data_IF_374997919215
#
_entry.id   IF_374997919215
#
_cell.length_a   1.000
_cell.length_b   1.000
_cell.length_c   1.000
_cell.angle_alpha   90.00
_cell.angle_beta   90.00
_cell.angle_gamma   90.00
#
_symmetry.space_group_name_H-M   'P 1'
#
loop_
_entity.id
_entity.type
_entity.pdbx_description
1 polymer ?
#
# COMPACT_ATOMS: atom_id res chain seq x y z
N UNK A 1 15.38 -10.76 -12.37
CA UNK A 1 15.47 -11.10 -11.08
C UNK A 1 17.27 -10.89 -11.27
N UNK A 2 18.45 -11.25 -10.71
CA UNK A 2 19.50 -11.84 -10.74
C UNK A 2 19.72 -12.70 -11.61
N UNK A 3 19.29 -13.83 -11.64
CA UNK A 3 19.09 -14.90 -12.51
C UNK A 3 18.70 -14.50 -13.94
N UNK A 4 17.72 -13.89 -13.98
CA UNK A 4 17.12 -13.42 -15.36
C UNK A 4 18.13 -12.41 -15.93
N UNK A 5 19.21 -11.55 -15.84
CA UNK A 5 20.51 -10.97 -16.22
C UNK A 5 21.65 -11.65 -16.32
N UNK A 6 21.82 -12.81 -15.93
CA UNK A 6 22.73 -13.62 -16.17
C UNK A 6 22.24 -14.92 -17.41
N UNK A 7 21.22 -14.78 -17.30
CA UNK A 7 20.85 -16.04 -18.36
C UNK A 7 20.85 -15.31 -19.90
N UNK A 8 20.39 -13.76 -20.18
CA UNK A 8 21.05 -12.87 -20.65
C UNK A 8 22.58 -12.92 -21.72
N UNK A 9 23.34 -12.68 -20.16
CA UNK A 9 24.48 -12.35 -20.32
C UNK A 9 25.14 -13.97 -21.16
N UNK A 10 24.56 -15.06 -20.93
CA UNK A 10 24.92 -16.20 -20.98
C UNK A 10 24.15 -16.54 -22.93
N UNK A 11 23.78 -15.66 -23.10
CA UNK A 11 22.90 -15.67 -24.69
C UNK A 11 22.12 -17.15 -25.05
N UNK A 12 21.08 -17.21 -23.43
CA UNK A 12 20.24 -18.29 -23.41
C UNK A 12 19.16 -18.40 -24.32
N UNK A 13 18.58 -16.65 -24.45
CA UNK A 13 18.05 -16.50 -25.46
C UNK A 13 17.85 -16.50 -27.09
N UNK A 14 19.28 -16.43 -27.22
CA UNK A 14 19.43 -16.22 -28.67
C UNK A 14 19.74 -18.31 -28.77
N UNK A 15 20.17 -18.87 -28.24
CA UNK A 15 19.99 -20.22 -28.28
C UNK A 15 18.95 -20.74 -27.88
N UNK A 16 18.22 -20.87 -27.64
CA UNK A 16 16.08 -21.13 -27.68
C UNK A 16 15.92 -20.69 -28.80
N UNK A 17 16.03 -19.28 -29.41
CA UNK A 17 15.27 -18.94 -30.38
C UNK A 17 16.02 -19.82 -31.84
N UNK A 18 16.80 -20.07 -32.03
CA UNK A 18 17.84 -20.23 -32.61
C UNK A 18 17.40 -22.02 -32.64
N UNK A 19 17.20 -23.05 -31.48
CA UNK A 19 16.81 -24.27 -31.33
C UNK A 19 15.48 -24.32 -31.78
N UNK A 20 14.42 -23.68 -31.44
CA UNK A 20 13.06 -23.44 -31.58
C UNK A 20 12.59 -22.82 -33.84
N UNK A 21 14.27 -22.63 -33.85
CA UNK A 21 13.88 -21.52 -34.96
C UNK A 21 13.00 -20.97 -35.65
N UNK A 22 12.89 -19.94 -34.72
CA UNK A 22 12.05 -18.86 -34.44
C UNK A 22 12.80 -17.55 -35.02
N UNK A 23 12.13 -17.00 -35.93
CA UNK A 23 12.16 -15.47 -36.40
C UNK A 23 12.88 -14.24 -35.61
N UNK A 24 14.12 -14.38 -35.31
CA UNK A 24 14.96 -13.46 -34.15
C UNK A 24 15.04 -11.46 -34.73
N UNK A 25 14.21 -11.16 -33.98
CA UNK A 25 14.76 -9.72 -34.03
C UNK A 25 15.62 -9.34 -32.83
N UNK A 26 16.34 -8.16 -33.00
CA UNK A 26 17.03 -7.85 -32.07
C UNK A 26 16.38 -7.33 -30.94
N UNK A 27 16.34 -7.27 -29.88
CA UNK A 27 15.71 -7.31 -28.64
C UNK A 27 16.18 -5.58 -28.11
N UNK A 28 15.42 -4.36 -27.87
CA UNK A 28 16.09 -3.65 -27.15
C UNK A 28 15.79 -3.99 -26.04
N UNK A 29 16.87 -3.46 -25.44
CA UNK A 29 17.23 -3.81 -23.50
C UNK A 29 16.66 -2.41 -23.01
N UNK A 30 17.14 -1.29 -23.27
CA UNK A 30 17.55 0.05 -23.10
C UNK A 30 15.91 0.28 -22.09
N UNK A 31 14.86 0.29 -21.82
CA UNK A 31 14.22 0.47 -20.86
C UNK A 31 14.11 -0.48 -19.69
N UNK A 32 14.62 -1.54 -19.80
CA UNK A 32 15.18 -2.71 -19.17
C UNK A 32 16.44 -2.41 -18.44
N UNK A 33 17.16 -2.23 -18.70
CA UNK A 33 18.25 -2.22 -18.74
C UNK A 33 18.42 -0.53 -17.33
N UNK A 34 17.63 0.68 -18.21
CA UNK A 34 17.12 1.29 -17.19
C UNK A 34 16.35 1.32 -15.79
N UNK A 35 15.29 0.56 -15.97
CA UNK A 35 15.11 -0.32 -14.27
C UNK A 35 15.63 -0.99 -13.73
N UNK A 36 16.54 -1.61 -14.24
CA UNK A 36 17.42 -2.17 -13.49
C UNK A 36 18.75 -1.29 -12.97
N UNK A 37 18.91 -0.41 -13.60
CA UNK A 37 19.68 0.13 -13.02
C UNK A 37 19.18 1.64 -11.92
N UNK A 38 17.98 1.70 -11.81
CA UNK A 38 17.07 2.56 -10.87
C UNK A 38 16.97 1.43 -9.55
N UNK A 39 16.65 0.26 -9.88
CA UNK A 39 16.46 -1.04 -8.72
C UNK A 39 17.76 -0.84 -7.65
N UNK A 40 18.96 -1.02 -8.73
CA UNK A 40 20.34 -1.43 -8.32
C UNK A 40 20.57 -0.23 -7.44
N UNK A 41 20.43 1.12 -7.98
CA UNK A 41 21.12 2.42 -7.30
C UNK A 41 20.09 3.52 -6.97
N UNK A 42 19.26 3.07 -5.99
CA UNK A 42 18.93 4.35 -5.51
C UNK A 42 19.19 5.32 -5.28
N UNK A 43 18.72 6.58 -5.30
CA UNK A 43 19.62 8.23 -4.65
C UNK A 43 19.40 8.63 -3.25
N UNK A 44 17.80 7.93 -2.60
CA UNK A 44 17.47 7.83 -1.21
C UNK A 44 16.88 6.73 -1.00
N UNK A 45 16.45 6.45 0.42
CA UNK A 45 15.71 5.69 0.84
C UNK A 45 14.51 6.40 1.63
N UNK A 46 13.45 5.67 1.70
CA UNK A 46 12.23 5.99 2.64
C UNK A 46 11.26 4.84 3.69
N UNK A 47 10.54 5.39 4.32
CA UNK A 47 10.08 4.54 5.16
C UNK A 47 9.00 4.46 5.19
N UNK A 48 7.82 3.50 4.58
CA UNK A 48 6.37 3.55 4.48
C UNK A 48 5.61 2.59 5.84
N UNK A 49 5.08 3.07 6.63
CA UNK A 49 4.25 2.19 7.71
C UNK A 49 2.88 1.63 6.66
N UNK A 50 3.22 0.26 6.90
CA UNK A 50 2.36 -0.39 6.27
C UNK A 50 1.06 -0.68 7.54
N UNK A 51 -0.18 -0.12 8.08
CA UNK A 51 -0.57 -0.59 8.97
C UNK A 51 -2.23 -1.17 8.73
N UNK A 52 -1.68 -2.49 8.99
CA UNK A 52 -2.41 -3.27 9.09
C UNK A 52 -3.00 -4.20 9.51
N UNK A 53 -3.93 -5.29 9.11
CA UNK A 53 -4.49 -6.40 10.41
C UNK A 53 -3.97 -7.70 11.22
N UNK A 54 -3.31 -8.15 9.17
CA UNK A 54 -2.74 -9.19 9.24
C UNK A 54 -0.92 -9.10 9.00
N UNK A 55 -0.68 -8.25 9.88
CA UNK A 55 1.26 -8.00 9.94
C UNK A 55 2.08 -9.32 9.89
N UNK A 56 1.02 -10.45 10.97
CA UNK A 56 2.29 -11.71 10.86
C UNK A 56 2.51 -12.31 9.46
N UNK A 57 1.17 -11.70 8.53
CA UNK A 57 1.18 -13.01 7.34
C UNK A 57 1.31 -12.29 6.65
N UNK A 58 2.78 -11.72 5.80
CA UNK A 58 3.21 -10.69 4.68
C UNK A 58 2.56 -10.90 3.50
N UNK A 59 2.00 -12.07 3.16
CA UNK A 59 1.94 -13.04 1.91
C UNK A 59 0.22 -11.92 1.64
N UNK A 60 -0.08 -11.71 2.94
CA UNK A 60 -1.77 -10.63 2.87
C UNK A 60 -1.40 -9.41 2.07
N UNK A 61 -0.61 -8.95 1.93
CA UNK A 61 -0.35 -7.78 1.67
C UNK A 61 1.11 -7.30 0.16
N UNK A 62 1.34 -8.88 -0.42
CA UNK A 62 2.46 -9.13 -1.25
C UNK A 62 2.58 -7.79 -1.98
N UNK A 63 1.00 -7.52 -2.79
CA UNK A 63 0.61 -6.64 -4.06
C UNK A 63 1.13 -5.66 -3.43
N UNK A 64 0.47 -5.10 -2.66
CA UNK A 64 0.64 -3.76 -1.94
C UNK A 64 2.43 -3.45 -1.69
N UNK A 65 2.94 -4.73 -1.01
CA UNK A 65 4.52 -4.26 -0.69
C UNK A 65 5.39 -4.09 -2.17
N UNK A 66 5.06 -5.04 -3.61
CA UNK A 66 5.67 -4.65 -4.31
C UNK A 66 4.95 -3.55 -5.12
N UNK A 67 3.44 -3.15 -5.35
CA UNK A 67 3.13 -1.88 -5.79
C UNK A 67 4.04 -0.62 -4.90
N UNK A 68 4.17 -0.46 -3.34
CA UNK A 68 5.32 0.38 -3.21
C UNK A 68 6.63 0.30 -3.53
N UNK A 69 7.27 -0.82 -3.59
CA UNK A 69 8.74 -0.75 -4.40
C UNK A 69 8.58 -0.55 -5.55
N UNK A 70 7.60 -0.60 -6.48
CA UNK A 70 7.63 -0.45 -7.55
C UNK A 70 7.46 0.99 -8.00
N UNK A 71 6.41 2.17 -7.12
CA UNK A 71 6.64 3.33 -7.02
C UNK A 71 7.97 3.63 -6.30
N UNK A 72 8.94 3.08 -5.99
CA UNK A 72 9.94 3.71 -5.41
C UNK A 72 11.16 3.09 -6.54
N UNK A 73 11.33 2.37 -7.22
CA UNK A 73 12.13 1.97 -8.60
C UNK A 73 11.43 3.58 -9.44
N UNK A 74 10.27 3.66 -9.98
CA UNK A 74 10.05 4.91 -10.88
C UNK A 74 10.94 6.18 -10.13
N UNK A 75 10.40 6.37 -8.53
CA UNK A 75 11.38 7.71 -8.41
C UNK A 75 12.77 7.81 -7.83
N UNK A 76 13.46 6.42 -7.94
CA UNK A 76 14.79 6.17 -7.93
C UNK A 76 14.93 6.07 -6.19
N UNK A 77 13.78 5.85 -5.61
CA UNK A 77 13.67 5.48 -4.13
C UNK A 77 14.02 3.80 -3.45
N UNK A 78 14.74 3.73 -3.03
CA UNK A 78 14.41 2.53 -2.16
C UNK A 78 13.38 2.73 -1.03
N UNK A 79 12.16 1.76 -0.87
CA UNK A 79 11.10 1.85 0.27
C UNK A 79 11.35 0.68 0.84
N UNK A 80 11.67 1.21 2.12
CA UNK A 80 11.46 0.47 3.97
C UNK A 80 10.15 0.06 4.12
N UNK A 81 9.81 -1.00 4.10
CA UNK A 81 8.00 -0.88 4.69
C UNK A 81 8.23 -1.53 5.95
N UNK A 82 7.48 -0.40 7.03
CA UNK A 82 7.20 -0.44 8.14
C UNK A 82 6.31 -1.36 8.87
N UNK A 83 5.97 -2.40 9.09
CA UNK A 83 4.71 -3.23 9.25
C UNK A 83 4.16 -2.88 10.67
N UNK A 84 3.29 -2.38 10.85
CA UNK A 84 2.46 -1.60 11.91
C UNK A 84 1.21 -2.53 11.99
N UNK A 85 1.16 -3.31 13.65
CA UNK A 85 -0.36 -3.44 13.84
C UNK A 85 -1.53 -2.54 14.11
N UNK A 86 -2.34 -2.32 12.78
CA UNK A 86 -3.79 -1.65 13.27
C UNK A 86 -4.07 -1.27 14.20
N UNK A 87 -3.90 -2.02 15.56
CA UNK A 87 -4.79 -1.80 16.79
C UNK A 87 -3.41 -1.27 17.78
N UNK A 88 -2.76 -1.24 17.28
CA UNK A 88 -1.43 -0.23 17.97
C UNK A 88 -1.96 1.55 17.56
N UNK A 89 -2.43 1.57 17.01
CA UNK A 89 -2.38 3.11 16.07
C UNK A 89 -3.81 3.76 17.19
N UNK A 90 -4.30 2.85 17.79
CA UNK A 90 -6.30 3.03 18.68
C UNK A 90 -5.78 3.79 19.20
N UNK A 91 -4.86 4.42 19.89
CA UNK A 91 -4.52 5.44 20.98
C UNK A 91 -3.76 6.61 20.01
N UNK A 92 -3.71 8.26 20.31
CA UNK A 92 -2.45 8.96 19.90
C UNK A 92 -1.67 8.63 20.04
N UNK A 93 -1.35 8.21 21.40
CA UNK A 93 0.17 7.85 22.40
C UNK A 93 0.83 6.99 21.32
N UNK A 94 -0.14 5.34 21.09
CA UNK A 94 0.11 4.28 20.44
C UNK A 94 0.62 5.09 18.56
N UNK A 95 0.09 5.78 18.38
CA UNK A 95 -0.41 5.79 16.75
C UNK A 95 1.53 7.37 16.74
N UNK A 96 1.61 7.90 17.81
CA UNK A 96 2.91 8.55 17.63
C UNK A 96 3.96 7.67 18.05
N UNK A 97 4.10 6.60 18.80
CA UNK A 97 5.15 5.59 19.20
C UNK A 97 5.59 4.93 17.87
N UNK A 98 3.97 4.05 17.34
CA UNK A 98 4.75 3.40 16.08
C UNK A 98 5.12 4.82 14.82
N UNK A 99 4.73 5.58 14.55
CA UNK A 99 4.63 6.26 13.04
C UNK A 99 5.26 7.44 13.25
N UNK A 100 6.00 7.93 14.42
CA UNK A 100 6.84 9.05 14.44
C UNK A 100 7.95 9.32 13.70
N UNK A 101 8.56 7.78 13.29
CA UNK A 101 9.99 7.81 12.23
C UNK A 101 9.51 7.57 10.75
N UNK A 102 8.46 7.43 10.32
CA UNK A 102 7.79 7.06 8.75
C UNK A 102 7.22 8.52 7.78
N UNK A 103 7.91 7.92 6.72
CA UNK A 103 8.14 9.54 5.61
C UNK A 103 6.55 9.22 5.04
N UNK A 104 6.08 8.28 5.26
CA UNK A 104 4.57 7.82 4.91
C UNK A 104 3.85 6.84 4.98
N UNK A 105 2.43 6.82 5.34
CA UNK A 105 1.48 5.69 5.82
C UNK A 105 0.50 5.80 4.68
N UNK A 106 0.97 4.04 4.43
CA UNK A 106 -0.41 3.14 3.57
C UNK A 106 -1.20 2.42 4.28
N UNK A 107 -2.21 2.56 4.74
CA UNK A 107 -3.52 1.75 5.29
C UNK A 107 -4.21 0.94 4.18
N UNK A 108 -3.94 -0.47 4.13
CA UNK A 108 -4.60 -1.59 3.34
C UNK A 108 -5.93 -1.80 3.15
N UNK A 109 -6.20 -2.29 2.63
CA UNK A 109 -7.85 -3.01 2.44
C UNK A 109 -7.69 -4.11 3.61
N UNK A 110 -9.19 -4.86 4.07
CA UNK A 110 -9.51 -5.88 5.21
C UNK A 110 -10.87 -5.61 5.34
N UNK A 111 -11.05 -6.76 5.67
CA UNK A 111 -12.73 -7.05 6.56
C UNK A 111 -13.04 -7.18 7.61
N UNK A 112 -14.23 -6.86 8.06
CA UNK A 112 -14.90 -6.55 9.58
C UNK A 112 -14.04 -5.55 10.05
N UNK A 113 -14.42 -5.26 11.44
CA UNK A 113 -14.58 -4.53 12.18
C UNK A 113 -12.83 -4.12 12.89
N UNK A 114 -12.60 -5.59 13.20
CA UNK A 114 -11.88 -5.49 13.68
C UNK A 114 -10.24 -4.34 13.28
N UNK A 115 -9.68 -3.59 13.81
CA UNK A 115 -8.35 -2.81 13.67
C UNK A 115 -9.11 -1.59 13.33
N UNK A 116 -10.28 -1.35 12.81
CA UNK A 116 -10.30 0.22 12.30
C UNK A 116 -10.75 1.41 12.85
N UNK A 117 -10.70 0.97 14.29
CA UNK A 117 -10.33 2.24 15.39
C UNK A 117 -8.56 2.29 15.21
N UNK A 118 -7.69 2.21 14.61
CA UNK A 118 -6.72 2.05 14.53
C UNK A 118 -6.49 2.20 13.21
N UNK A 119 -7.16 1.48 12.17
CA UNK A 119 -6.71 2.20 11.24
C UNK A 119 -6.97 4.10 11.32
N UNK A 120 -8.32 4.47 11.80
CA UNK A 120 -8.91 5.78 11.75
C UNK A 120 -7.73 6.70 12.57
N UNK A 121 -6.94 5.84 13.65
CA UNK A 121 -6.17 6.85 14.77
C UNK A 121 -4.72 6.50 13.74
N UNK A 122 -4.18 5.70 13.11
CA UNK A 122 -3.34 6.40 11.88
C UNK A 122 -3.55 7.45 11.19
N UNK A 123 -4.76 7.60 10.41
CA UNK A 123 -4.78 8.23 9.43
C UNK A 123 -5.12 9.62 10.03
N UNK A 124 -5.89 9.48 11.39
CA UNK A 124 -5.76 10.81 12.21
C UNK A 124 -4.54 11.48 12.76
N UNK A 125 -3.31 10.66 12.71
CA UNK A 125 -1.67 11.03 12.67
C UNK A 125 -1.16 11.35 11.69
N UNK A 126 -1.50 11.08 10.63
CA UNK A 126 -1.04 11.18 9.27
C UNK A 126 -1.52 12.61 8.94
N UNK A 127 -2.91 13.17 8.79
CA UNK A 127 -3.22 14.16 8.25
C UNK A 127 -2.60 15.18 9.81
N UNK A 128 -2.89 15.28 10.78
CA UNK A 128 -2.46 15.72 12.24
C UNK A 128 -0.67 15.97 11.88
N UNK A 129 0.13 15.59 11.36
CA UNK A 129 1.09 15.45 11.29
C UNK A 129 1.56 15.75 9.69
N UNK A 130 0.69 15.99 9.16
CA UNK A 130 1.08 16.02 7.19
C UNK A 130 1.90 15.28 6.84
N UNK A 131 1.91 14.22 7.45
CA UNK A 131 2.69 13.03 6.88
C UNK A 131 1.65 12.41 5.60
N UNK A 132 2.72 11.92 4.15
CA UNK A 132 1.98 11.76 3.53
C UNK A 132 0.70 10.07 3.62
N UNK A 133 -0.35 10.52 2.55
CA UNK A 133 -1.06 9.24 3.52
C UNK A 133 -1.69 8.15 2.02
N UNK A 134 -1.48 7.08 2.09
CA UNK A 134 -2.69 6.57 0.93
C UNK A 134 -3.55 5.20 1.64
N UNK A 135 -4.66 5.49 1.16
CA UNK A 135 -5.89 4.75 1.97
C UNK A 135 -6.29 3.64 0.63
N UNK A 136 -6.35 2.12 0.71
CA UNK A 136 -6.88 1.77 -0.05
C UNK A 136 -7.69 0.92 -0.01
N UNK A 137 -9.06 0.85 -0.15
CA UNK A 137 -9.99 -0.07 -0.31
C UNK A 137 -10.85 0.34 1.21
N UNK A 138 -10.70 -0.67 2.25
CA UNK A 138 -10.99 -0.01 3.84
C UNK A 138 -10.06 1.06 4.36
N UNK A 139 -8.93 1.09 3.67
CA UNK A 139 -8.00 2.49 4.43
C UNK A 139 -8.96 3.63 3.78
N UNK A 140 -9.35 3.50 2.34
CA UNK A 140 -9.82 4.84 1.86
C UNK A 140 -11.21 5.22 2.81
N UNK A 141 -12.21 4.13 2.92
CA UNK A 141 -13.23 4.27 3.38
C UNK A 141 -12.83 5.17 5.15
N UNK A 142 -11.94 4.36 6.06
CA UNK A 142 -11.75 4.66 6.75
C UNK A 142 -11.34 6.42 6.44
N UNK A 143 -10.48 6.72 5.98
CA UNK A 143 -10.02 8.16 5.41
C UNK A 143 -11.09 9.14 5.19
N UNK A 144 -12.44 8.57 4.64
CA UNK A 144 -13.69 9.30 4.44
C UNK A 144 -14.11 9.49 5.82
N UNK A 145 -14.57 8.32 7.13
CA UNK A 145 -15.07 8.27 8.36
C UNK A 145 -14.23 9.30 9.20
N UNK A 146 -12.99 9.04 9.19
CA UNK A 146 -11.94 9.90 9.32
C UNK A 146 -12.31 11.69 9.21
N UNK A 147 -12.16 12.06 8.42
CA UNK A 147 -12.45 13.12 7.73
C UNK A 147 -13.79 13.75 8.37
N UNK A 148 -15.06 12.84 7.99
CA UNK A 148 -16.34 13.22 8.05
C UNK A 148 -16.48 13.37 10.10
N UNK A 149 -15.84 12.78 10.74
CA UNK A 149 -15.55 13.07 12.16
C UNK A 149 -14.91 14.42 12.75
N UNK A 150 -13.59 14.37 12.38
CA UNK A 150 -12.80 15.22 12.10
C UNK A 150 -12.79 17.04 11.53
N UNK A 151 -13.06 16.46 10.41
CA UNK A 151 -13.19 17.84 9.88
C UNK A 151 -14.78 18.65 9.13
N UNK A 152 -15.25 17.30 9.04
CA UNK A 152 -16.84 18.16 8.57
C UNK A 152 -17.94 18.15 10.30
N UNK A 153 -17.12 17.13 11.64
CA UNK A 153 -18.01 17.93 12.70
C UNK A 153 -19.10 17.11 13.32
N UNK A 154 -19.16 15.43 11.79
CA UNK A 154 -19.94 14.66 11.95
C UNK A 154 -19.85 13.05 12.77
N UNK A 155 -19.62 13.26 13.98
CA UNK A 155 -19.21 12.62 15.31
C UNK A 155 -19.63 11.25 15.37
N UNK A 156 -21.10 11.01 14.88
CA UNK A 156 -21.86 9.68 14.41
C UNK A 156 -21.38 9.08 13.17
N UNK A 157 -20.04 9.52 12.35
CA UNK A 157 -19.63 9.04 11.18
C UNK A 157 -19.37 7.92 10.73
N UNK A 158 -20.36 6.75 10.52
CA UNK A 158 -19.26 5.51 10.30
C UNK A 158 -19.47 4.94 9.18
N UNK A 159 -19.89 3.67 8.71
CA UNK A 159 -19.91 2.75 7.83
C UNK A 159 -21.09 1.63 8.34
N UNK A 160 -21.87 1.47 7.53
CA UNK A 160 -23.23 0.83 7.73
C UNK A 160 -23.22 -0.66 7.91
N UNK A 161 -21.85 -1.19 7.28
CA UNK A 161 -21.11 -2.28 7.28
C UNK A 161 -20.84 -3.06 8.62
N UNK A 162 -19.80 -1.94 9.48
CA UNK A 162 -19.49 -1.98 10.67
C UNK A 162 -20.40 -1.72 11.99
N UNK A 163 -21.38 -0.59 12.06
CA UNK A 163 -22.06 -0.43 12.58
C UNK A 163 -23.55 0.00 11.49
N UNK A 164 -24.12 -1.22 12.02
CA UNK A 164 -25.57 -0.93 10.77
C UNK A 164 -26.68 0.27 11.10
N UNK A 165 -26.76 0.28 12.54
CA UNK A 165 -27.83 1.48 13.29
C UNK A 165 -26.90 2.92 13.39
N UNK A 166 -25.80 3.37 12.50
CA UNK A 166 -25.33 4.48 12.94
C UNK A 166 -26.00 5.48 12.36
N UNK A 167 -26.06 6.82 13.19
CA UNK A 167 -26.42 7.71 12.74
C UNK A 167 -26.26 8.38 11.18
N UNK A 168 -25.15 8.36 10.85
CA UNK A 168 -24.66 9.02 9.83
C UNK A 168 -23.84 8.15 9.06
N UNK A 169 -24.64 7.04 8.29
CA UNK A 169 -23.45 6.04 7.27
C UNK A 169 -22.87 7.10 6.25
N UNK A 170 -21.52 7.13 6.36
CA UNK A 170 -21.00 7.87 5.48
C UNK A 170 -20.10 7.02 4.42
N UNK A 171 -20.23 5.74 4.76
CA UNK A 171 -20.07 4.94 3.93
C UNK A 171 -21.13 3.42 4.17
N UNK A 172 -22.00 3.54 2.76
CA UNK A 172 -22.77 2.80 2.90
C UNK A 172 -23.40 1.83 2.14
N UNK A 173 -24.00 0.72 1.80
CA UNK A 173 -24.33 -0.16 0.67
C UNK A 173 -24.94 0.82 -0.25
N UNK A 174 -24.77 0.99 -2.03
CA UNK A 174 -25.63 1.80 -2.64
C UNK A 174 -26.94 1.72 -3.07
N UNK A 175 -28.06 2.80 -2.89
CA UNK A 175 -29.63 2.32 -2.33
C UNK A 175 -30.13 1.39 -3.63
N UNK A 176 -29.39 0.85 -4.98
CA UNK A 176 -29.51 0.09 -5.90
C UNK A 176 -29.23 -1.39 -6.09
N UNK A 177 -28.49 -1.61 -4.43
CA UNK A 177 -28.17 -2.43 -4.06
C UNK A 177 -28.62 -3.30 -2.61
N UNK A 178 -29.85 -2.86 -2.11
CA UNK A 178 -30.30 -3.28 -1.26
C UNK A 178 -30.82 -4.64 -0.95
N UNK A 179 -31.19 -4.81 -2.24
CA UNK A 179 -32.48 -5.92 -2.47
C UNK A 179 -31.25 -7.07 -3.65
N UNK A 180 -30.37 -6.85 -3.81
CA UNK A 180 -29.14 -8.23 -4.63
C UNK A 180 -28.91 -9.04 -3.59
#
# INVERSE_FOLDING_TARGET
SAASDVYKRQGLDAYVVQKLNLFFRDVDWTTWDDLLERVKKPTSEVTIALVGKYIDLPDAYLSVTEALRAGGYANRVKVNVKWVASDSCATPQGAAQYLGDVDGICVPGGFGIRGVEGKIGAIRYARQKRIPFLGLCLGLQCAVIEAAQDLAGIEGAASSEFDPDCADPVIATMAEQVDV
#
